data_IF_008027984502
#
_entry.id   IF_008027984502
#
_cell.length_a   1.000
_cell.length_b   1.000
_cell.length_c   1.000
_cell.angle_alpha   90.00
_cell.angle_beta   90.00
_cell.angle_gamma   90.00
#
_symmetry.space_group_name_H-M   'P 1'
#
loop_
_entity.id
_entity.type
_entity.pdbx_description
1 polymer ?
#
# COMPACT_ATOMS: atom_id res chain seq x y z
N UNK A 1 -30.00 -18.07 13.54
CA UNK A 1 -28.73 -17.81 12.49
C UNK A 1 -27.35 -17.50 12.79
N UNK A 2 -26.26 -18.31 12.40
CA UNK A 2 -24.70 -17.66 12.82
C UNK A 2 -25.09 -16.27 12.40
N UNK A 3 -24.79 -15.06 12.98
CA UNK A 3 -24.15 -13.60 13.11
C UNK A 3 -23.35 -13.81 12.00
N UNK A 4 -23.34 -12.62 10.53
CA UNK A 4 -22.37 -13.13 9.74
C UNK A 4 -21.76 -11.83 10.07
N UNK A 5 -20.01 -12.52 10.51
CA UNK A 5 -18.65 -11.68 10.51
C UNK A 5 -18.17 -11.25 9.44
N UNK A 6 -18.06 -10.07 9.10
CA UNK A 6 -17.44 -9.34 8.05
C UNK A 6 -15.82 -9.07 8.65
N UNK A 7 -14.50 -8.87 8.08
CA UNK A 7 -13.38 -8.61 8.40
C UNK A 7 -12.77 -7.85 7.56
N UNK A 8 -11.84 -7.10 7.63
CA UNK A 8 -10.75 -6.42 6.71
C UNK A 8 -9.67 -6.95 6.39
N UNK A 9 -8.90 -7.08 5.38
CA UNK A 9 -7.86 -7.68 5.66
C UNK A 9 -6.89 -6.55 5.51
N UNK A 10 -6.91 -5.65 5.02
CA UNK A 10 -6.10 -4.30 5.07
C UNK A 10 -4.87 -4.27 6.17
N UNK A 11 -5.49 -4.34 7.04
CA UNK A 11 -4.83 -3.96 8.40
C UNK A 11 -3.36 -4.89 8.95
N UNK A 12 -3.83 -6.00 8.14
CA UNK A 12 -2.62 -7.57 8.13
C UNK A 12 -2.52 -8.01 6.68
N UNK A 13 -2.64 -6.92 5.83
CA UNK A 13 -1.71 -6.98 4.50
C UNK A 13 -1.26 -6.23 4.23
N UNK A 14 -1.54 -4.96 3.75
CA UNK A 14 -1.15 -3.54 3.17
C UNK A 14 -0.44 -2.40 4.11
N UNK A 15 0.44 -1.79 3.71
CA UNK A 15 1.22 -0.39 3.72
C UNK A 15 1.28 0.23 3.32
N UNK A 16 1.13 1.76 3.36
CA UNK A 16 1.41 2.68 2.41
C UNK A 16 1.86 3.80 3.03
N UNK A 17 3.26 4.31 2.40
CA UNK A 17 3.86 5.46 2.28
C UNK A 17 3.64 6.74 1.94
N UNK A 18 3.87 7.58 2.87
CA UNK A 18 3.67 9.12 2.64
C UNK A 18 4.82 9.81 2.63
N UNK A 19 4.35 11.00 2.07
CA UNK A 19 5.54 11.85 2.02
C UNK A 19 6.48 12.35 3.47
N UNK A 20 6.09 12.43 4.15
CA UNK A 20 6.71 12.72 4.98
C UNK A 20 7.12 11.60 5.90
N UNK A 21 7.05 10.43 5.86
CA UNK A 21 7.94 8.98 5.84
C UNK A 21 6.53 8.19 7.00
N UNK A 22 5.03 8.89 7.40
CA UNK A 22 4.53 7.97 8.04
C UNK A 22 3.40 6.99 7.12
N UNK A 23 3.72 5.48 8.20
CA UNK A 23 3.04 4.40 7.24
C UNK A 23 1.62 4.42 7.70
N UNK A 24 0.60 4.22 6.76
CA UNK A 24 -0.70 3.83 7.33
C UNK A 24 -1.42 2.14 6.32
N UNK A 25 -1.83 2.02 7.12
CA UNK A 25 -2.33 0.44 6.53
C UNK A 25 -3.81 0.50 6.09
N UNK A 26 -4.03 1.58 5.47
CA UNK A 26 -5.06 1.80 4.55
C UNK A 26 -5.56 3.15 3.62
N UNK A 27 -6.05 3.14 2.83
CA UNK A 27 -6.48 4.40 2.19
C UNK A 27 -6.46 5.81 3.66
N UNK A 28 -6.16 6.50 3.42
CA UNK A 28 -6.40 7.90 4.57
C UNK A 28 -7.54 8.44 5.06
N UNK A 29 -8.19 8.91 4.01
CA UNK A 29 -9.54 8.93 4.21
C UNK A 29 -10.53 7.94 4.66
N UNK A 30 -10.02 6.72 4.70
CA UNK A 30 -11.13 5.83 5.03
C UNK A 30 -10.75 5.14 6.34
N UNK A 31 -9.64 5.76 7.39
CA UNK A 31 -9.23 4.88 8.58
C UNK A 31 -9.30 6.69 9.05
N UNK A 32 -9.57 7.83 8.98
CA UNK A 32 -9.00 9.21 9.64
C UNK A 32 -8.19 9.90 9.63
N UNK A 33 -7.23 9.13 8.90
CA UNK A 33 -5.82 9.59 8.72
C UNK A 33 -4.64 8.71 9.84
N UNK A 34 -4.96 7.55 10.33
CA UNK A 34 -4.36 7.16 11.27
C UNK A 34 -2.90 6.43 10.79
N UNK A 35 -2.17 6.70 11.71
CA UNK A 35 -1.09 6.16 11.34
C UNK A 35 -0.33 5.25 12.20
N UNK A 36 0.21 3.79 11.95
CA UNK A 36 0.88 2.73 12.54
C UNK A 36 2.33 3.26 12.68
N UNK A 37 2.83 4.17 12.54
CA UNK A 37 4.01 4.65 12.96
C UNK A 37 4.80 5.70 11.83
N UNK A 38 6.38 6.27 11.82
CA UNK A 38 6.76 6.56 10.78
C UNK A 38 8.10 6.44 10.42
N UNK A 39 8.56 5.74 9.52
CA UNK A 39 9.94 5.33 8.85
C UNK A 39 11.19 5.79 9.33
N UNK A 40 10.95 7.10 9.37
CA UNK A 40 12.29 8.08 9.79
C UNK A 40 12.70 8.22 11.40
N UNK A 41 11.84 7.25 12.17
CA UNK A 41 12.01 7.35 13.79
C UNK A 41 11.77 5.89 14.10
N UNK A 42 11.04 5.14 13.80
CA UNK A 42 10.86 3.74 14.10
C UNK A 42 11.54 2.55 12.74
N UNK A 43 12.12 1.48 13.82
CA UNK A 43 12.83 0.67 12.88
C UNK A 43 11.24 -0.46 12.01
N UNK A 44 11.02 -1.35 11.48
CA UNK A 44 10.23 -2.01 10.74
C UNK A 44 9.05 -2.72 11.89
N UNK A 45 9.90 -3.27 12.60
CA UNK A 45 9.13 -4.19 13.30
C UNK A 45 8.52 -3.20 14.78
N UNK A 46 8.87 -2.30 14.85
CA UNK A 46 8.40 -0.73 15.64
C UNK A 46 7.38 -0.13 15.11
N UNK A 47 6.84 -0.14 13.33
CA UNK A 47 6.00 0.18 12.72
C UNK A 47 4.76 -1.28 12.42
N UNK A 48 5.89 -2.35 12.01
CA UNK A 48 4.44 -3.14 11.67
C UNK A 48 3.52 -3.89 12.90
N UNK A 49 4.48 -4.57 13.71
CA UNK A 49 4.19 -4.77 15.19
C UNK A 49 3.91 -4.04 16.23
N UNK A 50 4.11 -2.98 16.01
CA UNK A 50 3.91 -1.86 17.48
C UNK A 50 2.60 -1.87 17.76
N UNK A 51 2.57 -1.15 18.78
CA UNK A 51 1.09 -1.58 19.70
C UNK A 51 -0.04 -0.67 18.52
N UNK A 52 0.46 0.54 17.96
CA UNK A 52 -0.86 1.36 16.87
C UNK A 52 -1.13 0.20 15.89
N UNK A 53 -0.36 -0.43 15.48
CA UNK A 53 -1.01 -1.31 14.42
C UNK A 53 -1.42 -2.31 15.07
N UNK A 54 -1.08 -3.21 16.01
CA UNK A 54 -1.62 -4.28 16.85
C UNK A 54 -2.78 -3.44 17.30
N UNK A 55 -3.41 -2.45 17.93
CA UNK A 55 -4.54 -1.79 17.95
C UNK A 55 -5.56 -1.65 16.91
N UNK A 56 -5.32 -0.96 15.79
CA UNK A 56 -5.91 -1.33 14.36
C UNK A 56 -6.19 -2.83 14.03
N UNK A 57 -5.31 -4.06 14.27
CA UNK A 57 -5.95 -5.22 14.12
C UNK A 57 -6.74 -6.01 14.89
N UNK A 58 -6.63 -5.18 16.31
CA UNK A 58 -7.56 -5.27 17.51
C UNK A 58 -9.30 -5.10 16.87
N UNK A 59 -9.32 -4.05 16.29
CA UNK A 59 -10.52 -3.12 15.89
C UNK A 59 -10.91 -3.89 14.35
N UNK A 60 -10.29 -4.46 14.42
CA UNK A 60 -11.09 -5.65 13.07
C UNK A 60 -11.49 -6.83 13.53
N UNK A 61 -10.59 -7.39 14.36
CA UNK A 61 -10.95 -8.90 15.27
C UNK A 61 -12.36 -8.62 16.29
N UNK A 62 -12.49 -7.80 16.98
CA UNK A 62 -13.35 -7.36 17.50
C UNK A 62 -14.64 -6.83 16.68
N UNK A 63 -14.62 -6.95 15.41
CA UNK A 63 -15.61 -6.07 14.70
C UNK A 63 -16.00 -4.66 14.68
N UNK A 64 -15.29 -3.48 16.12
CA UNK A 64 -15.88 -2.35 16.12
C UNK A 64 -15.52 -1.39 15.38
N UNK A 65 -14.26 -1.67 14.37
CA UNK A 65 -13.96 -1.18 13.39
C UNK A 65 -13.52 0.42 13.91
N UNK A 66 -13.47 0.81 15.15
CA UNK A 66 -13.50 1.80 15.74
C UNK A 66 -12.37 3.11 15.40
N UNK A 67 -11.44 2.84 14.34
CA UNK A 67 -10.28 3.73 13.52
C UNK A 67 -10.44 3.23 12.04
N UNK A 68 -11.55 2.86 11.89
CA UNK A 68 -12.38 3.24 10.68
C UNK A 68 -13.60 4.59 10.10
N UNK A 69 -13.44 5.12 9.32
CA UNK A 69 -14.37 5.69 8.92
C UNK A 69 -15.05 5.39 7.70
N UNK A 70 -16.56 4.81 8.73
CA UNK A 70 -17.77 4.24 8.22
C UNK A 70 -18.45 5.19 6.99
N UNK A 71 -18.34 6.50 6.90
CA UNK A 71 -19.08 7.19 5.87
C UNK A 71 -17.92 7.21 4.55
N UNK A 72 -16.20 7.45 4.84
CA UNK A 72 -15.76 7.33 3.74
C UNK A 72 -15.38 6.01 2.92
N UNK A 73 -15.41 4.81 4.00
CA UNK A 73 -14.87 3.66 3.31
C UNK A 73 -16.33 2.96 2.70
N UNK A 74 -16.15 2.82 1.39
CA UNK A 74 -16.73 1.96 0.57
C UNK A 74 -17.36 0.66 0.86
N UNK A 75 -16.65 0.06 1.39
CA UNK A 75 -16.00 -1.72 1.80
C UNK A 75 -16.92 -1.68 2.84
N UNK A 76 -16.79 -1.17 3.62
CA UNK A 76 -17.52 -0.57 5.13
C UNK A 76 -19.21 -0.75 4.86
N UNK A 77 -20.06 0.55 4.17
CA UNK A 77 -20.85 0.84 3.33
C UNK A 77 -21.52 0.07 2.26
N UNK A 78 -20.84 -0.63 1.82
CA UNK A 78 -21.22 -1.65 0.94
C UNK A 78 -21.18 -2.96 1.38
N UNK A 79 -20.50 -3.70 2.62
CA UNK A 79 -20.52 -4.82 3.43
C UNK A 79 -19.44 -5.39 1.97
N UNK A 80 -18.81 -5.26 1.25
CA UNK A 80 -17.68 -5.57 0.24
C UNK A 80 -16.39 -5.46 0.24
N UNK A 81 -16.01 -5.78 -0.96
CA UNK A 81 -14.35 -5.94 -0.65
C UNK A 81 -13.85 -4.71 0.02
N UNK A 82 -12.74 -4.00 0.58
CA UNK A 82 -11.99 -5.31 1.28
C UNK A 82 -12.30 -5.88 2.60
N UNK A 83 -13.81 -6.33 2.55
CA UNK A 83 -14.61 -6.95 3.98
C UNK A 83 -15.40 -8.21 3.35
N UNK A 84 -14.65 -9.39 4.07
CA UNK A 84 -15.23 -10.81 3.31
C UNK A 84 -15.88 -11.41 4.67
N UNK A 85 -16.97 -12.37 4.15
CA UNK A 85 -17.45 -13.24 5.09
C UNK A 85 -16.52 -14.38 5.16
N UNK A 86 -16.17 -14.33 6.80
CA UNK A 86 -15.41 -15.72 7.32
C UNK A 86 -15.77 -16.97 6.71
N UNK A 87 -17.22 -16.75 6.47
CA UNK A 87 -17.40 -18.38 5.90
C UNK A 87 -17.61 -18.51 4.54
N UNK A 88 -17.14 -17.61 3.69
CA UNK A 88 -17.41 -17.38 2.36
C UNK A 88 -17.03 -18.67 1.76
N UNK A 89 -17.38 -19.60 0.74
CA UNK A 89 -17.64 -20.68 0.01
C UNK A 89 -16.42 -20.63 -1.19
N UNK A 90 -16.88 -19.08 -1.61
CA UNK A 90 -16.03 -19.07 -2.79
C UNK A 90 -14.80 -19.29 -3.07
N UNK A 91 -14.42 -20.34 -4.15
CA UNK A 91 -12.85 -20.55 -4.35
C UNK A 91 -11.74 -19.01 -4.88
N UNK A 92 -12.70 -18.01 -5.21
CA UNK A 92 -11.79 -17.23 -5.86
C UNK A 92 -11.59 -16.38 -4.76
N UNK A 93 -12.13 -16.81 -3.46
CA UNK A 93 -11.51 -16.12 -2.36
C UNK A 93 -10.58 -16.40 -1.71
N UNK A 94 -9.58 -17.65 -2.32
CA UNK A 94 -9.18 -18.70 -1.18
C UNK A 94 -7.41 -18.65 -1.49
N UNK A 95 -7.09 -17.69 -2.33
CA UNK A 95 -5.65 -17.24 -1.88
C UNK A 95 -4.93 -18.24 -0.96
N UNK A 96 -4.01 -18.51 -0.89
CA UNK A 96 -2.81 -18.95 0.18
C UNK A 96 -2.32 -17.78 1.34
N UNK A 97 -2.56 -16.31 0.76
CA UNK A 97 -2.70 -15.12 1.66
C UNK A 97 -4.16 -14.86 2.55
N UNK A 98 -5.13 -15.33 1.84
CA UNK A 98 -6.20 -14.65 2.46
C UNK A 98 -6.57 -15.36 3.74
N UNK A 99 -6.26 -17.24 3.04
CA UNK A 99 -6.35 -17.98 4.33
C UNK A 99 -5.22 -17.61 5.46
N UNK A 100 -4.12 -17.46 5.46
CA UNK A 100 -3.35 -16.98 6.36
C UNK A 100 -3.91 -15.95 6.87
N UNK A 101 -4.70 -14.59 6.66
CA UNK A 101 -5.05 -13.88 7.15
C UNK A 101 -6.39 -14.13 8.17
N UNK A 102 -6.72 -14.71 7.20
CA UNK A 102 -8.07 -15.47 7.98
C UNK A 102 -7.74 -16.31 9.73
N UNK A 103 -7.14 -17.29 9.15
CA UNK A 103 -6.88 -17.88 10.55
C UNK A 103 -5.98 -17.08 11.51
N UNK A 104 -5.13 -15.72 11.10
CA UNK A 104 -4.67 -14.70 11.99
C UNK A 104 -6.04 -14.24 12.61
N UNK A 105 -6.47 -13.88 12.01
CA UNK A 105 -8.09 -13.14 12.74
C UNK A 105 -8.77 -14.10 13.19
N UNK A 106 -8.97 -15.38 12.99
CA UNK A 106 -9.78 -16.48 13.85
C UNK A 106 -8.77 -16.58 15.18
N UNK A 107 -7.41 -16.83 14.82
CA UNK A 107 -6.76 -17.15 16.32
C UNK A 107 -6.46 -15.58 17.27
N UNK A 108 -7.22 -14.57 16.55
CA UNK A 108 -6.77 -13.31 17.33
C UNK A 108 -5.83 -12.77 17.53
N UNK A 109 -4.70 -13.15 16.50
CA UNK A 109 -3.28 -12.54 15.86
C UNK A 109 -3.29 -11.20 15.79
N UNK A 110 -2.93 -10.53 16.71
CA UNK A 110 -2.01 -8.88 16.36
C UNK A 110 -0.85 -8.22 15.80
N UNK A 111 0.32 -9.28 16.36
CA UNK A 111 1.73 -9.51 15.81
C UNK A 111 1.87 -10.38 14.79
N UNK A 112 1.91 -10.44 13.92
CA UNK A 112 2.31 -10.97 12.69
C UNK A 112 3.64 -11.59 12.14
N UNK A 113 3.54 -12.78 11.85
CA UNK A 113 5.47 -13.31 11.41
C UNK A 113 5.66 -12.36 9.97
N UNK A 114 5.15 -12.02 9.54
CA UNK A 114 5.19 -11.39 7.80
C UNK A 114 5.16 -10.27 8.01
N UNK A 115 5.50 -9.30 6.50
CA UNK A 115 5.16 -8.15 5.99
C UNK A 115 4.21 -8.01 5.66
N UNK A 116 3.98 -7.02 5.27
CA UNK A 116 2.36 -6.93 4.30
C UNK A 116 3.26 -7.11 2.68
N UNK A 117 2.03 -7.80 2.23
CA UNK A 117 2.21 -7.96 1.00
C UNK A 117 1.63 -7.72 0.12
N UNK A 118 0.93 -5.90 0.15
CA UNK A 118 0.60 -5.29 -0.64
C UNK A 118 1.24 -4.44 0.16
N UNK A 119 2.35 -3.25 -1.19
CA UNK A 119 2.50 -1.55 -0.43
C UNK A 119 2.34 -1.00 -1.76
N UNK A 120 1.70 0.06 -1.34
CA UNK A 120 1.51 1.35 -1.78
C UNK A 120 2.35 2.61 -2.03
N UNK A 121 3.24 3.02 -2.90
CA UNK A 121 3.45 4.00 -3.31
C UNK A 121 3.14 5.74 -3.43
N UNK A 122 3.01 6.29 -1.99
CA UNK A 122 2.63 7.39 -2.22
C UNK A 122 2.97 8.91 -1.75
N UNK A 123 4.11 8.38 -1.73
CA UNK A 123 5.36 9.66 -1.24
C UNK A 123 6.08 10.37 -1.82
N UNK A 124 5.71 10.36 -3.53
CA UNK A 124 5.64 11.34 -4.36
C UNK A 124 4.40 12.02 -5.05
N UNK A 125 4.33 13.26 -5.03
CA UNK A 125 2.73 13.83 -5.38
C UNK A 125 3.50 14.39 -7.14
N UNK A 126 4.85 14.01 -7.67
CA UNK A 126 5.17 14.78 -9.17
C UNK A 126 3.18 14.26 -9.82
N UNK A 127 3.11 15.05 -10.35
CA UNK A 127 2.67 14.66 -11.59
C UNK A 127 2.46 16.02 -12.63
N UNK A 128 2.43 15.52 -14.05
CA UNK A 128 2.37 16.67 -15.20
C UNK A 128 1.09 17.32 -15.64
N UNK A 129 0.06 17.41 -14.58
CA UNK A 129 -1.20 17.31 -15.28
C UNK A 129 -1.72 18.14 -13.84
N UNK A 130 -2.38 19.12 -13.71
CA UNK A 130 -2.91 19.80 -12.98
C UNK A 130 -5.06 19.17 -12.99
N UNK A 131 -5.07 18.23 -12.89
CA UNK A 131 -6.96 18.28 -12.97
C UNK A 131 -7.51 18.49 -11.82
N UNK A 132 -8.63 19.19 -12.44
CA UNK A 132 -9.30 20.20 -10.73
C UNK A 132 -9.76 19.20 -10.22
N UNK A 133 -10.08 18.03 -10.10
CA UNK A 133 -11.04 17.21 -9.24
C UNK A 133 -9.20 16.46 -8.54
N UNK A 134 -8.37 16.97 -8.62
CA UNK A 134 -6.59 15.95 -8.05
C UNK A 134 -6.42 16.95 -7.61
N UNK A 135 -6.14 18.56 -8.28
CA UNK A 135 -4.69 19.57 -7.45
C UNK A 135 -5.17 20.75 -8.45
N UNK A 136 -4.63 22.01 -8.18
CA UNK A 136 -4.99 23.54 -8.43
C UNK A 136 -3.57 23.45 -9.09
N UNK A 137 -2.19 22.75 -9.40
CA UNK A 137 -1.37 22.96 -9.86
C UNK A 137 -0.42 21.87 -9.73
N UNK A 138 0.51 21.74 -11.01
CA UNK A 138 1.27 21.24 -12.29
C UNK A 138 2.47 20.70 -10.62
N UNK A 139 2.37 20.04 -9.90
CA UNK A 139 3.54 19.22 -9.05
C UNK A 139 4.57 18.87 -9.69
N UNK A 140 5.90 18.77 -9.32
CA UNK A 140 6.98 18.47 -9.27
C UNK A 140 8.09 18.63 -8.34
N UNK A 141 8.56 17.42 -7.81
CA UNK A 141 9.55 17.47 -6.73
C UNK A 141 10.91 18.00 -7.47
N UNK A 142 11.91 18.35 -6.99
CA UNK A 142 12.81 18.81 -7.10
C UNK A 142 14.12 19.32 -5.23
N UNK A 143 15.43 19.42 -6.24
CA UNK A 143 15.93 19.93 -5.13
C UNK A 143 16.00 19.15 -3.57
N UNK A 144 16.20 19.87 -2.44
CA UNK A 144 16.05 18.90 -1.24
C UNK A 144 15.13 18.11 -1.29
N UNK A 145 13.95 18.12 -1.56
CA UNK A 145 12.63 17.67 -1.61
C UNK A 145 12.97 16.34 -2.03
N UNK A 146 13.47 16.48 -3.29
CA UNK A 146 13.93 15.05 -4.34
C UNK A 146 15.07 14.50 -3.26
N UNK A 147 15.64 15.07 -3.01
CA UNK A 147 16.88 14.05 -2.11
C UNK A 147 16.42 13.25 -0.68
N UNK A 148 15.44 14.14 0.02
CA UNK A 148 14.98 13.25 1.28
C UNK A 148 13.87 12.39 0.49
N UNK A 149 13.39 12.61 -0.31
CA UNK A 149 12.29 11.70 -1.14
C UNK A 149 13.08 10.59 -1.74
N UNK A 150 13.68 10.37 -2.30
CA UNK A 150 14.79 9.32 -2.41
C UNK A 150 15.94 8.27 -1.08
N UNK A 151 15.90 9.39 -0.46
CA UNK A 151 16.16 8.76 1.16
C UNK A 151 15.54 8.07 1.41
N UNK A 152 13.60 8.32 1.88
CA UNK A 152 12.94 7.62 1.85
C UNK A 152 12.68 6.55 1.51
N UNK A 153 12.57 6.14 0.21
CA UNK A 153 12.26 5.54 -0.60
C UNK A 153 13.71 4.11 -0.46
N UNK A 154 14.67 4.68 -0.25
CA UNK A 154 15.90 3.71 0.33
C UNK A 154 15.65 2.79 1.55
N UNK A 155 14.57 4.12 2.58
CA UNK A 155 14.35 2.97 3.72
C UNK A 155 13.39 2.06 3.48
N UNK A 156 12.75 2.61 2.42
CA UNK A 156 11.43 1.69 2.33
C UNK A 156 11.57 0.32 1.60
N UNK A 157 12.46 0.32 0.69
CA UNK A 157 12.72 -1.13 0.27
C UNK A 157 13.98 -1.91 0.81
N UNK A 158 14.12 -1.42 1.86
CA UNK A 158 15.38 -1.92 3.20
C UNK A 158 14.19 -2.89 4.15
N UNK A 159 13.47 -1.90 4.34
CA UNK A 159 12.46 -2.16 5.48
C UNK A 159 10.94 -2.95 5.04
N UNK A 160 10.52 -2.24 3.95
CA UNK A 160 9.00 -3.44 3.77
C UNK A 160 8.90 -3.86 1.83
N UNK A 161 9.82 -3.66 1.60
CA UNK A 161 9.73 -4.78 -0.01
C UNK A 161 10.61 -6.51 0.66
N UNK A 162 10.38 -6.54 1.57
CA UNK A 162 11.54 -8.32 1.72
C UNK A 162 9.87 -9.27 1.56
N UNK A 163 9.32 -8.72 2.06
CA UNK A 163 7.68 -9.91 2.23
C UNK A 163 6.88 -9.20 1.34
N UNK A 164 6.67 -8.19 0.25
CA UNK A 164 6.07 -7.53 -0.49
C UNK A 164 5.85 -8.38 -1.79
N UNK A 165 4.66 -8.70 -2.24
CA UNK A 165 4.60 -9.45 -3.65
C UNK A 165 3.68 -8.67 -4.59
N UNK A 166 2.73 -7.26 -4.28
CA UNK A 166 2.34 -6.63 -4.96
C UNK A 166 3.13 -5.11 -4.97
N UNK A 167 3.06 -4.69 -5.65
CA UNK A 167 3.41 -3.00 -5.56
C UNK A 167 2.51 -1.95 -6.44
N UNK A 168 1.75 -1.19 -5.93
CA UNK A 168 0.80 -0.03 -6.15
C UNK A 168 1.93 1.46 -6.29
N UNK A 169 1.91 1.30 -7.22
CA UNK A 169 2.57 3.16 -7.63
C UNK A 169 1.94 3.42 -8.79
N UNK A 170 1.18 4.83 -8.45
CA UNK A 170 1.14 5.28 -6.90
C UNK A 170 -0.50 5.62 -6.37
N UNK A 171 -0.82 6.67 -5.90
CA UNK A 171 -2.22 6.66 -5.33
C UNK A 171 -2.00 8.26 -5.22
N UNK A 172 -1.20 9.33 -5.46
CA UNK A 172 -0.94 11.00 -5.20
C UNK A 172 -0.86 11.34 -6.57
N UNK A 173 0.53 11.04 -7.12
CA UNK A 173 0.90 11.56 -8.03
C UNK A 173 0.85 10.73 -9.53
N UNK A 174 1.93 10.76 -10.18
CA UNK A 174 1.94 10.06 -11.27
C UNK A 174 3.21 9.21 -12.04
N UNK A 175 3.32 7.94 -12.06
CA UNK A 175 4.02 6.77 -11.59
C UNK A 175 5.59 7.58 -12.78
N UNK A 176 5.34 7.49 -13.93
CA UNK A 176 6.25 8.57 -15.10
C UNK A 176 6.18 10.00 -15.01
N UNK A 177 5.66 10.53 -14.25
CA UNK A 177 5.64 12.39 -14.18
C UNK A 177 6.77 11.87 -12.88
N UNK A 178 6.50 11.08 -11.92
CA UNK A 178 7.34 11.29 -10.49
C UNK A 178 9.11 11.01 -11.18
N UNK A 179 10.21 11.70 -10.49
CA UNK A 179 11.37 11.41 -10.75
C UNK A 179 12.08 10.13 -9.73
N UNK A 180 11.56 9.77 -8.46
CA UNK A 180 11.50 9.10 -8.03
C UNK A 180 10.76 7.62 -7.87
N UNK A 181 9.93 7.39 -8.62
CA UNK A 181 9.52 6.45 -9.08
C UNK A 181 9.41 5.77 -10.00
N UNK A 182 10.34 6.48 -11.39
CA UNK A 182 10.92 6.37 -12.66
C UNK A 182 12.32 5.71 -11.93
N UNK A 183 13.31 6.21 -11.03
CA UNK A 183 14.23 5.69 -10.31
C UNK A 183 13.78 4.60 -10.05
N UNK A 184 13.17 4.19 -9.27
CA UNK A 184 12.52 2.88 -8.73
C UNK A 184 12.42 2.06 -9.66
N UNK A 185 11.96 2.04 -10.40
CA UNK A 185 11.49 1.80 -11.78
C UNK A 185 12.97 1.08 -12.46
N UNK A 186 13.53 1.99 -12.70
CA UNK A 186 14.88 1.74 -13.43
C UNK A 186 16.11 1.14 -12.69
N UNK A 187 16.18 0.87 -11.54
CA UNK A 187 16.70 0.32 -10.49
C UNK A 187 16.00 -0.74 -9.21
N UNK A 188 15.04 -1.23 -9.58
CA UNK A 188 14.39 -2.09 -9.00
C UNK A 188 15.21 -3.77 -9.23
N UNK A 189 15.61 -4.46 -8.20
CA UNK A 189 16.38 -5.41 -8.59
C UNK A 189 15.71 -6.36 -7.45
N UNK A 190 15.31 -8.26 -7.79
CA UNK A 190 15.38 -9.37 -7.23
C UNK A 190 15.73 -8.92 -5.68
N UNK A 191 16.87 -8.69 -5.37
CA UNK A 191 17.78 -8.64 -3.73
C UNK A 191 16.90 -7.48 -3.14
N UNK A 192 16.25 -6.07 -3.76
CA UNK A 192 14.90 -5.74 -3.47
C UNK A 192 13.63 -5.93 -2.97
N UNK A 193 13.15 -6.78 -3.93
CA UNK A 193 12.13 -7.24 -3.56
C UNK A 193 12.06 -8.85 -4.09
N UNK A 194 12.03 -9.77 -3.46
CA UNK A 194 12.06 -11.33 -3.70
C UNK A 194 10.97 -11.67 -3.74
N UNK A 195 10.18 -11.38 -3.47
CA UNK A 195 8.70 -11.93 -3.32
C UNK A 195 8.22 -11.31 -4.65
N UNK A 196 8.91 -10.28 -4.78
CA UNK A 196 7.13 -9.38 -5.99
C UNK A 196 7.04 -10.11 -7.56
N UNK A 197 5.64 -10.37 -6.89
CA UNK A 197 4.87 -10.77 -8.44
C UNK A 197 4.14 -9.92 -9.38
N UNK A 198 3.69 -9.02 -8.93
CA UNK A 198 3.12 -8.14 -9.54
C UNK A 198 3.00 -6.63 -9.21
N UNK A 199 3.49 -5.37 -9.87
CA UNK A 199 3.12 -4.01 -10.09
C UNK A 199 2.22 -3.42 -10.74
N UNK A 200 1.32 -2.59 -10.17
CA UNK A 200 0.38 -1.86 -10.72
C UNK A 200 0.63 -0.48 -11.05
N UNK A 201 0.42 0.56 -11.94
CA UNK A 201 0.95 1.34 -12.24
C UNK A 201 -0.16 2.40 -12.58
N UNK A 202 -0.23 2.88 -12.16
CA UNK A 202 -1.09 4.36 -12.11
C UNK A 202 -1.17 5.68 -12.63
N UNK A 203 -1.64 6.27 -13.91
CA UNK A 203 -0.62 6.93 -14.81
C UNK A 203 -1.74 7.75 -15.43
N UNK A 204 -1.65 8.89 -15.80
CA UNK A 204 -2.53 9.40 -17.02
C UNK A 204 -2.09 9.16 -18.54
N UNK A 205 -0.93 8.27 -18.35
CA UNK A 205 -0.81 7.46 -19.89
C UNK A 205 0.24 8.58 -20.44
N UNK A 206 0.30 10.13 -20.10
CA UNK A 206 1.12 10.97 -21.22
C UNK A 206 2.80 10.36 -21.37
N UNK A 207 3.12 10.21 -19.89
CA UNK A 207 4.74 9.68 -20.51
C UNK A 207 5.18 8.52 -20.41
N UNK A 208 4.20 7.75 -20.96
CA UNK A 208 4.55 6.22 -20.89
C UNK A 208 6.13 5.92 -22.03
N UNK A 209 5.23 6.62 -23.49
CA UNK A 209 6.32 6.05 -23.93
C UNK A 209 7.60 6.48 -24.24
N UNK A 210 7.62 8.05 -23.28
CA UNK A 210 8.88 8.38 -23.34
C UNK A 210 9.97 7.58 -22.19
N UNK A 211 9.06 7.32 -21.15
CA UNK A 211 9.73 6.74 -20.08
C UNK A 211 9.83 5.06 -19.84
N UNK A 212 8.39 4.37 -20.59
CA UNK A 212 8.87 2.60 -20.59
C UNK A 212 10.01 2.08 -21.18
N UNK A 213 10.98 2.45 -22.04
CA UNK A 213 12.18 1.71 -22.66
C UNK A 213 13.09 1.99 -21.72
N UNK A 214 12.73 3.09 -20.43
CA UNK A 214 14.45 3.08 -19.50
C UNK A 214 13.83 2.16 -18.33
N UNK A 215 12.68 2.12 -18.24
CA UNK A 215 12.41 0.60 -17.00
C UNK A 215 13.11 -0.83 -17.16
N UNK A 216 13.67 -1.08 -16.03
CA UNK A 216 14.50 -2.46 -16.31
C UNK A 216 13.71 -3.59 -16.78
N UNK A 217 14.47 -4.38 -16.86
CA UNK A 217 14.24 -5.93 -17.52
C UNK A 217 13.22 -6.58 -16.23
N UNK A 218 13.91 -6.77 -14.92
CA UNK A 218 12.99 -7.18 -13.82
C UNK A 218 11.64 -6.49 -13.33
N UNK A 219 11.54 -4.85 -13.24
CA UNK A 219 10.56 -4.21 -12.72
C UNK A 219 9.58 -4.46 -14.19
N UNK A 220 10.06 -4.70 -15.00
CA UNK A 220 9.03 -4.81 -16.83
C UNK A 220 8.26 -6.20 -16.57
N UNK A 221 9.25 -7.13 -16.10
CA UNK A 221 8.54 -8.54 -16.39
C UNK A 221 7.39 -8.41 -15.11
N UNK A 222 7.25 -7.48 -14.13
CA UNK A 222 6.39 -7.93 -13.40
C UNK A 222 5.09 -6.48 -13.45
N UNK A 223 5.46 -5.97 -14.51
CA UNK A 223 4.43 -5.02 -14.56
C UNK A 223 2.80 -5.61 -14.75
N UNK A 224 2.13 -5.84 -14.25
CA UNK A 224 0.68 -6.48 -15.08
C UNK A 224 -0.31 -5.89 -14.97
N UNK A 225 -0.59 -4.70 -14.65
CA UNK A 225 -1.59 -3.71 -15.01
C UNK A 225 -0.90 -2.31 -14.80
N UNK A 226 -1.60 -1.49 -15.82
CA UNK A 226 -1.29 0.40 -16.17
C UNK A 226 -2.36 0.55 -16.19
N UNK A 227 -2.77 1.33 -14.91
CA UNK A 227 -4.36 2.31 -15.13
C UNK A 227 -4.02 3.22 -15.32
N UNK A 228 -4.96 3.70 -16.39
CA UNK A 228 -4.90 5.29 -17.00
C UNK A 228 -6.41 5.69 -16.85
#
# INVERSE_FOLDING_TARGET
MKEKRYYCIRPFNHAQMMDNGDIIPCCPPWINHYKIGNINEQSYEEIWNGEKAQKFRESIIDGSFRYCNEDACPALQTKTMPVFEMDDPNPAHASHQLQLIKDEINSNKTVLAHGPHEVQFCYDRSCNLSCPSCRREVIMVGGKDKDYLLELQEKWKKSFLHDAETFVITGSGDAFASPIFRKLLQTLTVEDAPNLDSIVLLTNGLLITKHWPKVNEFARSKIQCISV
#
